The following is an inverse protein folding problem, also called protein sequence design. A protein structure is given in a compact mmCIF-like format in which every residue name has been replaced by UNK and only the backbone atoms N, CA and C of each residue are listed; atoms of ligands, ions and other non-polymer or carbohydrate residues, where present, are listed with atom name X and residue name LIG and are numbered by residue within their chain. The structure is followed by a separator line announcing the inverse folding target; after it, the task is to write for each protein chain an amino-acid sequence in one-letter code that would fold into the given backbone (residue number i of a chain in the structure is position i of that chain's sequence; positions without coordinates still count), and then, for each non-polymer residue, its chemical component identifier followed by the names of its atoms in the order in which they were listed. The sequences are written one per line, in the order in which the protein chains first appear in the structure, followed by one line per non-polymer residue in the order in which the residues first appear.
data_IF_760286459799
#
_entry.id   IF_760286459799
#
_cell.length_a   1.000
_cell.length_b   1.000
_cell.length_c   1.000
_cell.angle_alpha   90.00
_cell.angle_beta   90.00
_cell.angle_gamma   90.00
#
_symmetry.space_group_name_H-M   'P 1'
#
loop_
_entity.id
_entity.type
_entity.pdbx_description
1 polymer ?
#
# COMPACT_ATOMS: atom_id res chain seq x y z
N UNK A 1 8.63 -47.34 27.90
CA UNK A 1 8.89 -45.62 28.30
C UNK A 1 9.62 -44.61 26.82
N UNK A 2 9.32 -45.29 25.59
CA UNK A 2 9.54 -44.69 24.84
C UNK A 2 8.40 -43.80 23.79
N UNK A 3 7.42 -44.67 23.68
CA UNK A 3 6.09 -43.84 23.06
C UNK A 3 5.54 -42.19 23.34
N UNK A 4 5.72 -42.51 24.93
CA UNK A 4 4.92 -40.72 25.57
C UNK A 4 5.89 -39.70 24.72
N UNK A 5 7.46 -40.11 24.36
CA UNK A 5 8.27 -39.44 24.14
C UNK A 5 8.39 -38.74 23.07
N UNK A 6 7.69 -39.55 22.26
CA UNK A 6 7.91 -39.76 20.66
C UNK A 6 6.53 -38.47 20.64
N UNK A 7 5.26 -38.82 21.44
CA UNK A 7 4.10 -38.37 20.81
C UNK A 7 4.00 -36.68 21.89
N UNK A 8 5.29 -36.54 22.85
CA UNK A 8 5.59 -35.46 23.11
C UNK A 8 6.91 -34.31 22.15
N UNK A 9 7.00 -34.89 21.53
CA UNK A 9 7.80 -34.80 20.60
C UNK A 9 7.22 -34.56 18.94
N UNK A 10 6.34 -34.91 18.75
CA UNK A 10 5.48 -34.58 17.76
C UNK A 10 4.23 -33.21 18.05
N UNK A 11 4.05 -33.53 19.40
CA UNK A 11 3.01 -32.05 19.76
C UNK A 11 4.07 -31.02 20.07
N UNK A 12 5.37 -30.82 20.87
CA UNK A 12 6.07 -29.75 20.57
C UNK A 12 6.51 -29.09 18.75
N UNK A 13 6.63 -30.33 18.03
CA UNK A 13 7.11 -29.89 16.37
C UNK A 13 5.83 -29.16 15.73
N UNK A 14 4.34 -29.92 15.95
CA UNK A 14 3.08 -28.77 15.61
C UNK A 14 2.83 -27.88 16.25
N UNK A 15 3.21 -27.26 17.67
CA UNK A 15 2.74 -26.19 18.43
C UNK A 15 3.90 -24.96 17.64
N UNK A 16 5.28 -24.95 16.91
CA UNK A 16 5.78 -24.33 15.78
C UNK A 16 5.26 -23.90 14.91
N UNK A 17 4.27 -24.37 14.40
CA UNK A 17 3.69 -24.45 13.48
C UNK A 17 2.38 -23.53 13.34
N UNK A 18 2.07 -23.40 14.65
CA UNK A 18 0.64 -22.58 15.12
C UNK A 18 0.88 -21.07 15.77
N UNK A 19 2.34 -20.74 15.37
CA UNK A 19 2.09 -19.13 15.08
C UNK A 19 1.08 -19.03 14.00
N UNK A 20 0.29 -18.91 13.57
CA UNK A 20 -0.35 -18.44 12.64
C UNK A 20 -0.71 -17.55 13.38
N UNK A 21 0.17 -16.50 12.27
CA UNK A 21 0.38 -14.58 11.94
C UNK A 21 -0.68 -13.98 12.81
N UNK A 22 -0.10 -13.29 13.98
CA UNK A 22 -0.80 -11.82 14.38
C UNK A 22 -0.44 -10.85 14.16
N UNK A 23 0.02 -11.16 12.56
CA UNK A 23 0.21 -9.61 11.44
C UNK A 23 -0.53 -9.26 10.37
N UNK A 24 -1.44 -10.12 10.45
CA UNK A 24 -2.79 -9.26 9.62
C UNK A 24 -3.73 -8.44 10.14
N UNK A 25 -3.36 -7.46 10.96
CA UNK A 25 -3.68 -6.89 11.68
C UNK A 25 -3.76 -5.91 10.24
N UNK A 26 -4.83 -4.92 9.89
CA UNK A 26 -4.76 -4.21 8.61
C UNK A 26 -4.20 -2.74 8.66
N UNK A 27 -2.95 -2.74 8.73
CA UNK A 27 -2.21 -1.48 9.11
C UNK A 27 -2.05 -0.21 8.66
N UNK A 28 -2.73 -0.35 7.23
CA UNK A 28 -3.17 0.64 6.18
C UNK A 28 -3.52 0.47 5.58
N UNK A 29 -4.84 1.91 5.52
CA UNK A 29 -6.05 1.74 4.24
C UNK A 29 -5.84 2.97 3.04
N UNK A 30 -6.93 2.61 2.49
CA UNK A 30 -6.50 3.22 1.35
C UNK A 30 -8.07 4.05 1.39
N UNK A 31 -7.98 5.31 1.22
CA UNK A 31 -9.76 6.49 0.96
C UNK A 31 -10.12 6.56 -0.33
N UNK A 32 -10.96 6.62 -0.55
CA UNK A 32 -11.68 6.80 -1.76
C UNK A 32 -12.45 7.97 -1.34
N UNK A 33 -12.08 9.32 -2.25
CA UNK A 33 -12.23 10.39 -2.30
C UNK A 33 -12.69 10.88 -3.95
N UNK A 34 -13.39 10.04 -4.62
CA UNK A 34 -13.70 9.91 -6.05
C UNK A 34 -14.82 10.21 -5.79
N UNK A 35 -15.49 10.60 -7.12
CA UNK A 35 -16.94 11.10 -7.46
C UNK A 35 -17.51 10.58 -8.61
N UNK A 36 -16.94 10.33 -10.03
CA UNK A 36 -17.13 10.09 -11.14
C UNK A 36 -17.08 8.26 -10.82
N UNK A 37 -17.57 8.10 -12.11
CA UNK A 37 -17.59 6.19 -12.04
C UNK A 37 -15.90 5.75 -12.76
N UNK A 38 -15.36 6.89 -13.51
CA UNK A 38 -14.16 6.90 -14.05
C UNK A 38 -13.16 6.71 -12.93
N UNK A 39 -13.54 7.91 -12.23
CA UNK A 39 -12.82 7.50 -10.82
C UNK A 39 -12.84 6.75 -9.96
N UNK A 40 -13.97 6.08 -9.61
CA UNK A 40 -14.18 4.57 -9.04
C UNK A 40 -13.33 3.38 -9.07
N UNK A 41 -13.55 3.15 -10.84
CA UNK A 41 -12.94 2.08 -11.46
C UNK A 41 -11.46 2.33 -11.39
N UNK A 42 -10.82 3.58 -11.37
CA UNK A 42 -9.61 3.82 -11.55
C UNK A 42 -9.33 3.36 -9.85
N UNK A 43 -9.74 3.65 -8.50
CA UNK A 43 -9.98 3.48 -7.54
C UNK A 43 -9.91 1.95 -7.34
N UNK A 44 -10.86 1.26 -7.77
CA UNK A 44 -10.98 0.00 -7.99
C UNK A 44 -9.67 -0.91 -8.40
N UNK A 45 -8.99 -0.73 -9.36
CA UNK A 45 -8.27 -1.15 -10.21
C UNK A 45 -6.72 -0.61 -9.22
N UNK A 46 -6.78 0.59 -8.73
CA UNK A 46 -5.45 0.70 -8.25
C UNK A 46 -5.54 -0.24 -6.52
N UNK A 47 -6.41 -0.14 -6.25
CA UNK A 47 -6.53 -0.60 -4.91
C UNK A 47 -6.24 -2.33 -5.00
N UNK A 48 -6.84 -2.95 -5.92
CA UNK A 48 -6.45 -4.26 -6.56
C UNK A 48 -5.19 -4.30 -6.45
N UNK A 49 -4.59 -3.87 -7.30
CA UNK A 49 -2.91 -3.51 -7.43
C UNK A 49 -2.50 -3.78 -6.45
N UNK A 50 -2.61 -3.02 -5.12
CA UNK A 50 -1.71 -2.34 -4.38
C UNK A 50 -2.15 -3.62 -2.85
N UNK A 51 -3.23 -4.40 -3.14
CA UNK A 51 -3.24 -5.35 -2.26
C UNK A 51 -2.43 -6.70 -2.69
N UNK A 52 -2.33 -6.88 -3.83
CA UNK A 52 -2.30 -7.56 -4.35
C UNK A 52 -0.43 -8.10 -4.43
N UNK A 53 0.50 -6.79 -4.39
CA UNK A 53 1.87 -6.25 -4.48
C UNK A 53 2.61 -5.92 -3.09
N UNK A 54 1.97 -5.52 -2.22
CA UNK A 54 2.17 -5.16 -0.97
C UNK A 54 1.11 -5.71 0.24
N UNK A 55 1.76 -5.95 1.98
CA UNK A 55 1.20 -5.78 2.94
C UNK A 55 1.01 -4.32 2.89
N UNK A 56 -0.14 -4.24 3.16
CA UNK A 56 -0.75 -2.37 3.13
C UNK A 56 -0.50 -1.85 4.80
N UNK A 57 0.76 -1.19 4.82
CA UNK A 57 1.29 -0.89 5.79
C UNK A 57 1.55 0.44 5.83
N UNK A 58 0.76 1.37 5.23
CA UNK A 58 0.86 2.66 4.63
C UNK A 58 -0.85 3.42 4.63
N UNK A 59 -1.13 4.36 4.46
CA UNK A 59 -2.08 5.16 4.43
C UNK A 59 -2.19 6.13 3.66
N UNK A 60 -3.25 6.00 2.43
CA UNK A 60 -3.29 6.56 1.01
C UNK A 60 -4.74 7.42 0.94
N UNK A 61 -4.63 8.38 0.16
CA UNK A 61 -5.50 8.94 -0.31
C UNK A 61 -5.89 9.19 -1.75
N UNK A 62 -6.99 8.65 -2.35
CA UNK A 62 -7.47 8.83 -4.37
C UNK A 62 -8.34 9.82 -3.96
N UNK A 63 -8.14 11.20 -4.52
CA UNK A 63 -8.56 11.98 -4.93
C UNK A 63 -9.13 12.39 -6.00
N UNK A 64 -10.22 12.80 -6.67
CA UNK A 64 -10.78 13.00 -8.28
C UNK A 64 -11.20 14.28 -8.14
N UNK A 65 -10.55 15.43 -9.07
CA UNK A 65 -11.23 16.50 -9.80
C UNK A 65 -11.45 16.36 -10.72
N UNK A 66 -13.06 16.07 -11.48
CA UNK A 66 -13.84 15.95 -12.32
C UNK A 66 -13.83 17.51 -13.10
N UNK A 67 -13.32 17.54 -14.70
CA UNK A 67 -12.99 18.32 -15.65
C UNK A 67 -13.40 18.11 -16.86
N UNK A 68 -14.66 18.33 -17.14
CA UNK A 68 -16.00 18.56 -18.58
C UNK A 68 -14.87 18.87 -19.66
N UNK A 69 -13.78 19.27 -19.59
CA UNK A 69 -13.05 19.44 -21.04
C UNK A 69 -11.56 18.15 -21.17
N UNK A 70 -11.11 17.82 -20.25
CA UNK A 70 -10.48 17.50 -20.02
C UNK A 70 -10.25 15.56 -19.34
N UNK A 71 -11.13 15.46 -19.02
CA UNK A 71 -11.36 14.18 -18.14
C UNK A 71 -12.03 14.16 -16.99
N UNK A 72 -10.58 13.87 -15.99
CA UNK A 72 -10.67 13.75 -14.27
C UNK A 72 -9.55 13.40 -14.08
N UNK A 73 -8.71 14.58 -13.28
CA UNK A 73 -8.11 14.28 -12.46
C UNK A 73 -7.96 13.64 -11.68
N UNK A 74 -6.62 12.60 -11.28
CA UNK A 74 -6.67 12.32 -10.34
C UNK A 74 -5.48 11.99 -9.43
N UNK A 75 -5.48 12.20 -8.39
CA UNK A 75 -4.13 12.34 -7.23
C UNK A 75 -4.90 11.35 -6.21
N UNK A 76 -3.30 10.69 -5.71
CA UNK A 76 -3.41 9.81 -4.79
C UNK A 76 -2.10 10.56 -3.79
N UNK A 77 -2.14 10.62 -2.29
CA UNK A 77 -1.85 10.99 -1.31
C UNK A 77 -0.88 10.36 -0.25
N UNK A 78 0.18 10.44 0.13
CA UNK A 78 0.80 9.56 0.94
C UNK A 78 0.72 10.59 2.36
N UNK A 79 0.23 10.63 3.40
CA UNK A 79 0.37 11.68 4.94
C UNK A 79 0.39 13.12 4.35
N UNK A 80 -0.53 13.55 3.70
CA UNK A 80 -1.24 14.58 2.82
C UNK A 80 -0.10 15.46 1.97
N UNK A 81 0.88 14.47 1.29
CA UNK A 81 1.86 14.97 0.34
C UNK A 81 1.09 14.02 -0.81
N UNK A 82 1.25 14.89 -1.82
CA UNK A 82 1.15 14.22 -3.37
C UNK A 82 2.19 13.50 -4.09
N UNK A 83 1.73 12.23 -4.22
CA UNK A 83 2.63 11.01 -4.64
C UNK A 83 2.68 10.82 -6.26
N UNK A 84 0.74 10.88 -6.34
CA UNK A 84 0.77 10.84 -7.97
C UNK A 84 -0.15 11.42 -8.45
N UNK A 85 -0.04 12.09 -9.69
CA UNK A 85 -1.40 12.85 -10.47
C UNK A 85 -1.32 12.71 -12.16
N UNK A 86 -2.30 12.16 -12.57
CA UNK A 86 -2.77 12.16 -13.54
C UNK A 86 -4.25 12.49 -14.41
N UNK A 87 -4.29 12.98 -15.32
CA UNK A 87 -5.46 13.15 -16.14
C UNK A 87 -5.90 11.79 -16.76
N UNK A 88 -7.31 11.67 -16.32
CA UNK A 88 -8.16 10.39 -17.07
C UNK A 88 -8.64 10.88 -17.96
N UNK A 89 -8.50 10.23 -19.35
CA UNK A 89 -9.38 11.12 -20.39
C UNK A 89 -10.75 10.12 -20.23
N UNK A 90 -11.74 10.53 -20.48
CA UNK A 90 -13.16 10.32 -20.78
C UNK A 90 -13.49 8.66 -21.13
N UNK A 91 -12.46 8.01 -21.96
CA UNK A 91 -12.16 6.57 -22.03
C UNK A 91 -11.78 5.77 -21.88
N UNK A 92 -12.32 4.65 -21.38
CA UNK A 92 -12.33 3.36 -20.49
C UNK A 92 -11.14 2.40 -20.69
N UNK A 93 -10.86 2.12 -22.20
CA UNK A 93 -10.26 0.65 -22.93
C UNK A 93 -8.78 0.81 -21.74
N UNK A 94 -8.30 2.10 -21.93
CA UNK A 94 -6.96 1.56 -20.95
C UNK A 94 -6.86 2.12 -19.44
N UNK A 95 -8.20 2.27 -18.66
CA UNK A 95 -8.13 2.43 -18.00
C UNK A 95 -7.81 1.69 -16.19
N UNK A 96 -7.36 0.09 -16.44
CA UNK A 96 -7.01 -0.76 -15.89
C UNK A 96 -5.76 -0.51 -15.60
N UNK A 97 -5.08 -0.76 -16.96
CA UNK A 97 -3.27 -0.70 -17.17
C UNK A 97 -2.89 0.24 -16.39
N UNK A 98 -3.78 1.46 -16.38
CA UNK A 98 -3.01 2.91 -15.54
C UNK A 98 -3.05 2.69 -15.04
N UNK A 99 -4.58 2.38 -13.88
CA UNK A 99 -4.32 2.39 -12.58
C UNK A 99 -3.22 1.42 -12.18
N UNK A 100 -3.13 0.34 -12.83
CA UNK A 100 -2.10 -0.66 -12.18
C UNK A 100 -0.53 -0.37 -12.48
N UNK A 101 -0.01 0.84 -13.21
CA UNK A 101 1.05 1.35 -13.59
C UNK A 101 0.97 2.58 -12.33
N UNK A 102 0.25 3.23 -11.87
CA UNK A 102 0.11 4.42 -11.32
C UNK A 102 -0.11 3.63 -9.22
N UNK A 103 -0.67 2.38 -9.72
CA UNK A 103 -0.23 1.75 -7.79
C UNK A 103 1.21 1.05 -7.91
N UNK A 104 2.20 0.79 -8.81
CA UNK A 104 3.47 0.25 -8.42
C UNK A 104 4.34 1.54 -8.95
N UNK A 105 3.61 2.57 -9.56
CA UNK A 105 4.99 4.04 -9.17
C UNK A 105 4.40 4.29 -7.66
N UNK A 106 3.46 4.59 -6.90
CA UNK A 106 3.02 5.27 -5.75
C UNK A 106 3.53 4.49 -4.68
N UNK A 107 3.65 3.00 -4.70
CA UNK A 107 4.25 2.09 -3.86
C UNK A 107 5.75 2.55 -3.85
N UNK A 108 6.50 2.12 -5.27
CA UNK A 108 7.98 2.78 -5.25
C UNK A 108 8.19 4.45 -4.34
N UNK A 109 7.01 5.57 -4.51
CA UNK A 109 7.68 6.26 -4.34
C UNK A 109 7.16 6.30 -2.99
N UNK A 110 6.34 5.62 -2.27
CA UNK A 110 6.29 5.36 -0.62
C UNK A 110 7.37 4.85 -0.20
N UNK A 111 7.78 4.10 -0.37
CA UNK A 111 9.14 3.12 0.13
C UNK A 111 9.91 3.99 -0.25
N UNK A 112 9.86 4.90 -1.15
CA UNK A 112 11.53 6.04 -0.96
C UNK A 112 11.40 6.54 0.13
N UNK A 113 10.02 7.59 -0.25
CA UNK A 113 10.27 8.22 1.09
C UNK A 113 9.95 7.69 2.54
N UNK A 114 9.49 6.60 3.05
CA UNK A 114 10.19 5.83 4.12
C UNK A 114 11.30 5.34 4.65
N UNK A 115 12.07 4.89 3.64
CA UNK A 115 13.35 4.68 3.41
C UNK A 115 14.32 6.09 3.68
N UNK A 116 13.83 7.28 3.06
CA UNK A 116 14.71 8.78 3.76
C UNK A 116 14.32 9.09 4.83
N UNK A 117 12.48 8.58 4.99
CA UNK A 117 12.82 8.92 6.77
C UNK A 117 13.72 8.34 7.54
N UNK A 118 14.10 7.28 7.83
CA UNK A 118 14.85 6.32 8.69
C UNK A 118 15.95 6.87 8.18
N UNK A 119 16.77 7.34 7.40
CA UNK A 119 18.01 7.47 7.03
C UNK A 119 18.14 9.36 7.45
N UNK A 120 16.94 9.63 7.78
CA UNK A 120 17.11 10.99 8.13
C UNK A 120 17.15 11.34 9.46
N UNK A 121 16.36 10.32 10.15
CA UNK A 121 16.07 10.09 11.70
C UNK A 121 17.16 9.09 12.28
N UNK A 122 18.34 8.53 11.20
CA UNK A 122 19.50 7.74 12.26
C UNK A 122 21.10 8.94 11.85
N UNK A 123 21.07 10.01 10.93
CA UNK A 123 21.70 10.75 10.82
C UNK A 123 21.94 12.61 11.64
N UNK A 124 20.25 12.31 12.41
CA UNK A 124 20.38 13.37 13.04
C UNK A 124 20.83 13.12 14.63
N UNK A 125 20.98 11.98 15.17
CA UNK A 125 21.35 11.13 16.20
C UNK A 125 23.06 11.16 16.14
N UNK A 126 23.59 11.40 15.19
CA UNK A 126 25.29 11.64 15.18
C UNK A 126 25.87 12.75 15.49
N UNK A 127 24.87 13.97 15.70
CA UNK A 127 25.27 15.28 15.73
C UNK A 127 25.59 16.09 16.56
N UNK A 128 24.95 15.38 17.92
CA UNK A 128 24.79 16.58 19.10
C UNK A 128 25.63 15.36 19.90
N UNK A 129 26.86 15.43 20.43
CA UNK A 129 27.67 15.52 21.24
C UNK A 129 29.02 16.25 21.23
N UNK A 130 29.51 17.99 20.74
CA UNK A 130 30.95 17.72 21.06
C UNK A 130 30.94 19.34 21.58
#
# INVERSE_FOLDING_TARGET
MSRHVWCALILAAVASFASASEEDEMMGFIVDDTISHIGHDFYYSFSERLRDTSRMDFNLVVRERPDARWGSLVTVEYQQRLVYRRFLPPNTVELKDEAYEAADSVRLEVVRRKLEALLQDTTDLEKDEL
#
